data_IF_589033242308
#
_entry.id   IF_589033242308
#
_cell.length_a   1.000
_cell.length_b   1.000
_cell.length_c   1.000
_cell.angle_alpha   90.00
_cell.angle_beta   90.00
_cell.angle_gamma   90.00
#
_symmetry.space_group_name_H-M   'P 1'
#
loop_
_entity.id
_entity.type
_entity.pdbx_description
1 polymer ?
#
# COMPACT_ATOMS: atom_id res chain seq x y z
N UNK A 1 2.62 8.30 7.09
CA UNK A 1 3.57 7.58 5.60
C UNK A 1 2.94 9.19 4.92
N UNK A 2 2.46 9.61 4.32
CA UNK A 2 2.21 10.82 3.67
C UNK A 2 2.72 12.19 3.88
N UNK A 3 1.93 12.69 5.27
CA UNK A 3 2.73 13.91 5.94
C UNK A 3 4.13 13.67 6.44
N UNK A 4 4.99 12.88 7.09
CA UNK A 4 5.78 12.43 8.19
C UNK A 4 7.12 12.07 7.13
N UNK A 5 6.71 11.66 5.65
CA UNK A 5 7.64 11.17 5.05
C UNK A 5 8.54 9.45 5.08
N UNK A 6 7.14 9.14 6.30
CA UNK A 6 7.48 7.46 6.99
C UNK A 6 7.70 6.76 5.87
N UNK A 7 8.42 5.36 6.33
CA UNK A 7 9.03 4.35 5.02
C UNK A 7 8.79 3.64 5.48
N UNK A 8 7.68 2.48 5.81
CA UNK A 8 7.86 1.16 6.95
C UNK A 8 8.91 0.11 6.20
N UNK A 9 9.22 -0.56 7.42
CA UNK A 9 9.97 -1.40 7.39
C UNK A 9 8.97 -3.09 7.46
N UNK A 10 9.70 -3.87 6.73
CA UNK A 10 9.21 -5.09 5.99
C UNK A 10 9.66 -6.48 6.24
N UNK A 11 11.00 -6.35 7.30
CA UNK A 11 11.97 -7.40 7.63
C UNK A 11 11.51 -8.46 8.38
N UNK A 12 10.57 -8.38 9.14
CA UNK A 12 9.74 -9.06 10.06
C UNK A 12 8.27 -9.69 9.70
N UNK A 13 7.67 -9.65 8.54
CA UNK A 13 6.67 -9.78 8.16
C UNK A 13 6.91 -11.18 8.39
N UNK A 14 5.39 -11.85 8.15
CA UNK A 14 4.97 -13.34 8.14
C UNK A 14 4.39 -13.17 6.72
N UNK A 15 4.22 -14.18 6.29
CA UNK A 15 3.28 -14.01 4.52
C UNK A 15 2.38 -13.98 4.57
N UNK A 16 1.14 -14.14 5.42
CA UNK A 16 0.14 -13.43 5.09
C UNK A 16 0.28 -11.71 5.61
N UNK A 17 0.77 -11.76 6.71
CA UNK A 17 1.25 -9.79 6.66
C UNK A 17 2.05 -9.61 5.71
N UNK A 18 2.71 -9.99 4.84
CA UNK A 18 2.96 -9.60 3.61
C UNK A 18 2.43 -8.83 2.40
N UNK A 19 1.26 -9.80 2.28
CA UNK A 19 0.14 -9.63 1.25
C UNK A 19 -0.16 -8.09 1.62
N UNK A 20 -1.01 -8.07 2.94
CA UNK A 20 -1.67 -6.88 3.40
C UNK A 20 -0.59 -5.96 3.16
N UNK A 21 0.15 -5.89 4.24
CA UNK A 21 1.73 -4.76 4.16
C UNK A 21 2.01 -4.41 2.17
N UNK A 22 2.08 -5.26 1.33
CA UNK A 22 2.48 -4.96 0.19
C UNK A 22 1.03 -3.96 -0.08
N UNK A 23 -0.17 -4.64 -0.57
CA UNK A 23 -1.25 -4.13 -1.11
C UNK A 23 -1.46 -2.61 -0.11
N UNK A 24 -1.41 -2.45 1.07
CA UNK A 24 -1.85 -0.99 1.65
C UNK A 24 -0.17 -0.02 1.21
N UNK A 25 0.90 -0.46 1.28
CA UNK A 25 2.00 0.41 0.62
C UNK A 25 2.10 0.91 -0.71
N UNK A 26 1.29 -0.38 -1.63
CA UNK A 26 0.94 -0.37 -3.21
C UNK A 26 -0.04 1.03 -3.47
N UNK A 27 -1.20 1.11 -2.63
CA UNK A 27 -2.70 1.55 -3.04
C UNK A 27 -1.69 2.87 -2.66
N UNK A 28 -1.84 3.19 -1.06
CA UNK A 28 -1.03 4.02 -0.37
C UNK A 28 -0.58 5.19 -1.22
N UNK A 29 0.91 4.23 -2.03
CA UNK A 29 2.25 5.33 -2.47
C UNK A 29 1.41 6.39 -3.77
N UNK A 30 0.01 5.33 -4.14
CA UNK A 30 -0.67 6.23 -5.71
C UNK A 30 -1.25 7.69 -5.20
N UNK A 31 -1.19 8.11 -3.95
CA UNK A 31 -1.90 9.10 -3.76
C UNK A 31 -1.17 10.32 -4.46
N UNK A 32 -1.77 11.47 -4.84
CA UNK A 32 -1.11 12.41 -5.35
C UNK A 32 -0.24 13.86 -4.11
N UNK A 33 -0.68 13.28 -3.08
CA UNK A 33 0.25 13.99 -2.08
C UNK A 33 1.75 13.31 -1.62
N UNK A 34 1.61 11.95 -1.98
CA UNK A 34 2.86 11.25 -2.33
C UNK A 34 3.93 11.82 -3.09
N UNK A 35 5.49 12.86 -2.20
CA UNK A 35 6.25 12.94 -3.29
C UNK A 35 7.04 11.73 -4.51
N UNK A 36 7.69 12.71 -5.09
CA UNK A 36 8.44 11.15 -6.16
C UNK A 36 9.64 10.42 -5.14
N UNK A 37 9.98 11.31 -4.21
CA UNK A 37 11.17 11.06 -3.87
C UNK A 37 10.57 9.46 -3.07
N UNK A 38 9.47 9.96 -2.07
CA UNK A 38 9.04 8.83 -1.47
C UNK A 38 8.04 7.63 -2.49
N UNK A 39 7.56 7.97 -2.93
CA UNK A 39 7.00 7.28 -4.22
C UNK A 39 8.46 5.93 -4.29
N UNK A 40 9.88 6.76 -4.69
CA UNK A 40 11.21 6.03 -4.85
C UNK A 40 11.23 4.81 -3.71
N UNK A 41 11.26 5.53 -2.53
CA UNK A 41 12.01 4.67 -1.49
C UNK A 41 10.83 3.25 -0.97
N UNK A 42 9.43 3.64 -1.44
CA UNK A 42 8.11 2.73 -1.45
C UNK A 42 8.37 1.85 -2.40
N UNK A 43 9.07 2.19 -4.02
CA UNK A 43 9.35 1.19 -4.47
C UNK A 43 10.19 -0.04 -3.84
N UNK A 44 11.12 0.77 -3.58
CA UNK A 44 11.99 -0.27 -3.19
C UNK A 44 11.64 -0.97 -2.37
N UNK A 45 10.94 -0.76 -1.36
CA UNK A 45 9.87 -1.66 -0.11
C UNK A 45 9.34 -2.50 -0.82
N UNK A 46 8.48 -2.31 -1.88
CA UNK A 46 8.01 -3.18 -2.78
C UNK A 46 8.58 -4.52 -3.32
N UNK A 47 9.64 -4.19 -3.79
CA UNK A 47 10.82 -4.73 -4.48
C UNK A 47 11.13 -5.80 -3.28
N UNK A 48 11.47 -5.36 -1.90
CA UNK A 48 12.37 -6.51 -1.01
C UNK A 48 11.15 -7.33 -0.78
N UNK A 49 9.57 -6.78 -1.07
CA UNK A 49 8.52 -7.49 -0.43
C UNK A 49 8.19 -8.54 -1.34
N UNK A 50 8.74 -8.27 -2.70
CA UNK A 50 8.49 -9.72 -3.57
C UNK A 50 9.75 -9.94 -3.92
N UNK A 51 10.81 -9.92 -3.16
CA UNK A 51 12.08 -10.86 -3.17
C UNK A 51 12.02 -11.49 -2.02
N UNK A 52 11.29 -11.58 -0.87
CA UNK A 52 11.01 -12.41 -0.08
C UNK A 52 9.74 -13.01 -0.01
N UNK A 53 9.07 -13.16 -0.74
CA UNK A 53 7.31 -13.55 -0.59
C UNK A 53 7.04 -13.77 -1.72
N UNK A 54 5.84 -15.33 -2.30
CA UNK A 54 5.43 -15.33 -2.83
C UNK A 54 3.92 -14.73 -3.35
N UNK A 55 3.43 -14.58 -3.97
CA UNK A 55 2.05 -13.15 -4.04
C UNK A 55 1.28 -14.03 -5.42
N UNK A 56 0.57 -15.06 -5.02
CA UNK A 56 -0.19 -15.91 -6.08
C UNK A 56 -1.17 -14.70 -5.98
N UNK A 57 -2.19 -14.17 -7.15
CA UNK A 57 -2.97 -13.84 -7.14
C UNK A 57 -4.69 -14.77 -7.49
N UNK A 58 -5.73 -13.65 -6.68
CA UNK A 58 -6.41 -14.53 -5.86
C UNK A 58 -8.10 -13.61 -6.91
N UNK A 59 -9.07 -14.48 -7.13
CA UNK A 59 -9.62 -13.97 -8.32
C UNK A 59 -11.33 -13.66 -7.20
N UNK A 60 -11.51 -12.43 -6.84
CA UNK A 60 -12.56 -12.16 -6.02
C UNK A 60 -13.63 -11.33 -6.75
N UNK A 61 -14.89 -11.67 -6.87
CA UNK A 61 -15.63 -10.76 -7.10
C UNK A 61 -16.61 -9.46 -6.41
N UNK A 62 -15.97 -8.72 -7.26
CA UNK A 62 -16.11 -7.24 -5.80
C UNK A 62 -14.97 -6.62 -5.40
N UNK A 63 -13.66 -7.57 -5.54
CA UNK A 63 -12.47 -7.26 -4.72
C UNK A 63 -11.71 -6.37 -5.49
N UNK A 64 -10.74 -5.24 -4.78
CA UNK A 64 -9.99 -4.45 -5.37
C UNK A 64 -9.28 -5.16 -6.62
N UNK A 65 -8.83 -5.30 -7.80
CA UNK A 65 -7.52 -5.45 -8.27
C UNK A 65 -6.30 -5.50 -7.79
N UNK A 66 -6.16 -4.58 -7.89
CA UNK A 66 -4.12 -4.86 -6.58
C UNK A 66 -4.75 -5.20 -5.21
N UNK A 67 -5.57 -5.35 -4.36
CA UNK A 67 -5.84 -6.04 -3.85
C UNK A 67 -5.72 -8.11 -3.74
N UNK A 68 -6.47 -8.40 -4.96
CA UNK A 68 -6.69 -9.66 -5.50
C UNK A 68 -5.01 -9.95 -5.95
N UNK A 69 -3.65 -8.95 -6.69
CA UNK A 69 -2.70 -8.93 -7.25
C UNK A 69 -1.86 -9.28 -5.83
N UNK A 70 -2.08 -8.97 -4.89
CA UNK A 70 -0.83 -9.52 -3.54
C UNK A 70 -1.70 -10.51 -3.20
N UNK A 71 -2.35 -11.40 -3.59
CA UNK A 71 -3.11 -12.77 -3.21
C UNK A 71 -3.93 -12.24 -1.84
N UNK A 72 -4.76 -11.49 -1.72
CA UNK A 72 -5.90 -10.91 -0.84
C UNK A 72 -7.41 -11.01 -1.17
N UNK A 73 -8.09 -12.01 -0.69
CA UNK A 73 -9.61 -12.03 -0.94
C UNK A 73 -10.23 -10.89 -0.46
N UNK A 74 -9.99 -10.13 0.26
CA UNK A 74 -10.56 -8.75 0.77
C UNK A 74 -9.74 -6.95 0.33
N UNK A 75 -10.44 -6.54 0.39
CA UNK A 75 -9.66 -4.65 -0.05
C UNK A 75 -9.99 -3.81 1.16
N UNK A 76 -8.93 -2.80 1.11
CA UNK A 76 -9.53 -1.60 1.74
C UNK A 76 -10.29 -0.58 1.08
N UNK A 77 -10.96 -0.83 0.32
CA UNK A 77 -12.06 0.44 -0.66
C UNK A 77 -12.39 1.60 0.33
N UNK A 78 -13.60 1.11 1.26
CA UNK A 78 -14.02 1.38 1.75
C UNK A 78 -13.68 2.44 2.69
N UNK A 79 -12.53 1.68 3.54
CA UNK A 79 -11.34 2.61 4.08
C UNK A 79 -10.87 3.87 3.74
N UNK A 80 -10.71 3.52 2.20
CA UNK A 80 -9.80 4.12 1.79
C UNK A 80 -10.83 5.15 1.56
N UNK A 81 -11.22 5.35 1.14
CA UNK A 81 -12.51 6.23 1.11
C UNK A 81 -12.92 7.23 1.49
N UNK A 82 -12.47 7.09 2.95
CA UNK A 82 -12.41 7.60 4.19
C UNK A 82 -11.84 8.75 4.13
N UNK A 83 -10.13 8.29 3.80
CA UNK A 83 -9.05 8.40 3.85
C UNK A 83 -8.92 10.05 2.41
N UNK A 84 -9.89 9.64 1.37
CA UNK A 84 -9.51 10.66 0.29
C UNK A 84 -9.76 12.27 0.75
N UNK A 85 -10.30 12.67 1.83
CA UNK A 85 -9.93 14.13 2.33
C UNK A 85 -8.75 14.28 2.54
N UNK A 86 -7.78 13.29 2.97
CA UNK A 86 -6.30 13.71 3.65
C UNK A 86 -5.25 13.39 2.06
N UNK A 87 -6.00 13.49 1.02
CA UNK A 87 -5.35 12.97 0.02
C UNK A 87 -4.72 14.23 -1.05
N UNK A 88 -4.96 15.21 -0.42
CA UNK A 88 -5.04 16.31 -0.70
C UNK A 88 -3.56 17.28 -0.39
N UNK A 89 -2.68 18.11 -1.56
CA UNK A 89 -1.49 18.45 -1.41
C UNK A 89 -1.81 19.59 -0.02
N UNK A 90 -2.65 20.05 0.22
CA UNK A 90 -2.99 21.38 1.26
C UNK A 90 -3.28 20.77 2.63
N UNK A 91 -3.58 19.53 2.57
CA UNK A 91 -3.94 19.03 4.07
C UNK A 91 -2.64 19.26 5.67
N UNK A 92 -3.21 19.97 6.03
CA UNK A 92 -1.76 20.00 7.51
C UNK A 92 -2.51 19.76 8.31
N UNK A 93 -2.16 18.53 8.51
CA UNK A 93 -1.52 17.83 9.55
C UNK A 93 -1.63 19.45 11.18
N UNK A 94 -2.63 19.51 12.02
CA UNK A 94 -2.59 21.05 12.94
C UNK A 94 -1.69 20.49 14.36
#
# INVERSE_FOLDING_TARGET
MWHENFVPQVKHLSETSAKAAGYVVDKLMRFNCVSQELKAKLRDVLTVLKGMFSFTPVKVKGCDKLAQSWGLATDLKLQVRELLEYQTRHYKHA
#
